data_IF_190768572399
#
_entry.id   IF_190768572399
#
_cell.length_a   1.000
_cell.length_b   1.000
_cell.length_c   1.000
_cell.angle_alpha   90.00
_cell.angle_beta   90.00
_cell.angle_gamma   90.00
#
_symmetry.space_group_name_H-M   'P 1'
#
loop_
_entity.id
_entity.type
_entity.pdbx_description
1 polymer ?
#
# COMPACT_ATOMS: atom_id res chain seq x y z
N UNK A 1 13.62 17.54 7.49
CA UNK A 1 12.17 17.68 7.07
C UNK A 1 11.35 16.76 7.22
N UNK A 2 10.43 16.28 8.03
CA UNK A 2 9.67 14.95 8.50
C UNK A 2 9.15 15.07 6.95
N UNK A 3 9.13 14.24 6.61
CA UNK A 3 7.83 13.73 5.35
C UNK A 3 6.49 13.20 6.11
N UNK A 4 5.87 13.68 6.44
CA UNK A 4 4.25 13.78 7.29
C UNK A 4 3.75 13.23 6.24
N UNK A 5 3.55 11.74 6.41
CA UNK A 5 2.55 11.13 6.06
C UNK A 5 0.61 11.62 6.02
N UNK A 6 0.62 12.80 5.39
CA UNK A 6 -0.51 13.29 5.72
C UNK A 6 -2.11 12.97 5.17
N UNK A 7 -1.39 12.33 3.82
CA UNK A 7 -2.59 11.71 2.96
C UNK A 7 -2.29 10.24 2.50
N UNK A 8 -3.70 9.92 2.11
CA UNK A 8 -3.52 8.30 1.86
C UNK A 8 -3.12 7.84 0.58
N UNK A 9 -2.71 9.45 -0.29
CA UNK A 9 -1.50 8.84 -1.24
C UNK A 9 -0.21 8.68 -1.03
N UNK A 10 0.03 9.57 -0.12
CA UNK A 10 1.64 9.27 0.50
C UNK A 10 1.81 7.87 0.90
N UNK A 11 0.81 7.53 1.64
CA UNK A 11 1.43 6.01 2.17
C UNK A 11 1.33 5.33 1.11
N UNK A 12 0.29 5.54 -0.05
CA UNK A 12 0.28 4.67 -1.17
C UNK A 12 1.02 4.61 -2.18
N UNK A 13 1.73 5.89 -1.83
CA UNK A 13 3.07 5.96 -2.55
C UNK A 13 4.55 5.42 -2.00
N UNK A 14 4.50 4.86 -0.84
CA UNK A 14 5.41 4.26 0.22
C UNK A 14 5.08 3.13 0.20
N UNK A 15 3.91 2.34 -0.16
CA UNK A 15 3.43 1.21 -0.28
C UNK A 15 3.89 0.40 -1.75
N UNK A 16 4.12 1.68 -2.70
CA UNK A 16 4.68 1.13 -4.24
C UNK A 16 6.49 1.08 -3.93
N UNK A 17 6.81 1.91 -3.31
CA UNK A 17 8.35 1.90 -3.00
C UNK A 17 8.22 0.75 -1.97
N UNK A 18 7.74 0.08 -1.36
CA UNK A 18 8.00 -1.07 -0.50
C UNK A 18 7.94 -2.48 -1.25
N UNK A 19 6.73 -2.20 -2.18
CA UNK A 19 6.09 -3.31 -3.16
C UNK A 19 7.47 -3.88 -4.55
N UNK A 20 7.63 -2.24 -5.05
CA UNK A 20 9.31 -2.66 -5.83
C UNK A 20 10.26 -3.09 -5.14
N UNK A 21 10.88 -2.99 -3.31
CA UNK A 21 11.74 -3.44 -3.23
C UNK A 21 11.15 -5.02 -2.57
N UNK A 22 10.29 -5.80 -3.01
CA UNK A 22 9.89 -6.92 -2.44
C UNK A 22 9.55 -7.14 -1.45
N UNK A 23 9.33 -5.86 -0.80
CA UNK A 23 8.61 -5.84 0.96
C UNK A 23 6.97 -6.19 0.61
N UNK A 24 6.48 -6.87 0.00
CA UNK A 24 4.95 -7.01 -0.26
C UNK A 24 4.20 -6.73 1.22
N UNK A 25 4.73 -7.57 2.09
CA UNK A 25 4.06 -7.35 3.74
C UNK A 25 4.43 -5.94 4.30
N UNK A 26 5.22 -4.89 4.20
CA UNK A 26 5.28 -4.08 4.27
C UNK A 26 4.03 -2.82 3.65
N UNK A 27 4.50 -2.92 2.30
CA UNK A 27 3.39 -2.42 1.23
C UNK A 27 2.34 -2.48 1.61
N UNK A 28 1.43 -3.98 1.70
CA UNK A 28 0.16 -4.32 2.64
C UNK A 28 -0.59 -3.45 2.91
N UNK A 29 0.29 -3.11 4.81
CA UNK A 29 0.38 -2.38 6.16
C UNK A 29 -0.31 -1.06 5.12
N UNK A 30 0.59 -0.25 4.58
CA UNK A 30 0.14 1.22 4.84
C UNK A 30 -0.65 1.26 3.21
N UNK A 31 -0.94 0.23 2.69
CA UNK A 31 -2.20 -0.07 1.80
C UNK A 31 -3.36 -0.13 2.56
N UNK A 32 -3.36 -0.70 3.82
CA UNK A 32 -4.81 -0.77 4.47
C UNK A 32 -5.29 0.51 5.08
N UNK A 33 -3.41 1.04 5.65
CA UNK A 33 -3.70 2.72 6.10
C UNK A 33 -4.11 3.54 5.63
N UNK A 34 -3.85 3.38 4.36
CA UNK A 34 -4.41 4.42 3.08
C UNK A 34 -5.57 4.24 3.11
N UNK A 35 -6.26 3.21 2.70
CA UNK A 35 -7.44 2.51 2.54
C UNK A 35 -8.80 3.31 3.80
N UNK A 36 -7.99 2.89 5.50
CA UNK A 36 -8.66 3.50 6.20
C UNK A 36 -9.02 4.81 6.28
N UNK A 37 -7.44 5.69 6.10
CA UNK A 37 -7.93 7.33 5.27
C UNK A 37 -8.78 7.49 4.88
N UNK A 38 -9.08 6.59 3.31
CA UNK A 38 -9.61 6.90 2.46
C UNK A 38 -11.62 7.09 2.64
N UNK A 39 -11.63 8.13 3.01
CA UNK A 39 -13.53 7.57 3.14
C UNK A 39 -14.13 7.46 1.47
N UNK A 40 -13.56 7.45 0.28
CA UNK A 40 -14.02 6.65 -0.15
C UNK A 40 -13.94 5.23 -0.69
N UNK A 41 -14.91 4.01 -0.32
CA UNK A 41 -14.92 3.01 -0.87
C UNK A 41 -14.41 2.02 -2.16
N UNK A 42 -14.84 2.99 -2.82
CA UNK A 42 -14.28 3.10 -4.26
C UNK A 42 -12.93 2.90 -4.58
N UNK A 43 -12.26 3.67 -4.14
CA UNK A 43 -10.79 4.13 -4.07
C UNK A 43 -10.53 3.26 -3.05
N UNK A 44 -10.69 2.74 -1.50
CA UNK A 44 -10.16 1.83 -1.20
C UNK A 44 -9.93 0.65 -1.01
N UNK A 45 -10.84 0.11 -2.26
CA UNK A 45 -10.87 -1.17 -2.63
C UNK A 45 -9.69 -0.97 -3.74
N UNK A 46 -9.86 0.33 -4.87
CA UNK A 46 -8.87 -0.19 -5.53
C UNK A 46 -7.36 -0.36 -5.35
N UNK A 47 -6.90 0.80 -4.34
CA UNK A 47 -5.70 0.84 -3.30
C UNK A 47 -5.43 -1.00 -2.79
N UNK A 48 -6.32 -1.68 -2.33
CA UNK A 48 -6.55 -3.05 -2.20
C UNK A 48 -6.07 -4.44 -3.10
N UNK A 49 -6.89 -4.02 -4.23
CA UNK A 49 -6.93 -4.45 -5.32
C UNK A 49 -5.53 -4.34 -6.03
N UNK A 50 -4.43 -3.11 -5.52
CA UNK A 50 -3.24 -2.69 -6.40
C UNK A 50 -2.05 -3.28 -5.45
N UNK A 51 -2.59 -4.00 -4.63
CA UNK A 51 -1.55 -4.65 -3.37
C UNK A 51 -2.00 -6.16 -2.89
N UNK A 52 -2.51 -7.46 -4.06
CA UNK A 52 -2.59 -8.47 -3.78
C UNK A 52 -1.90 -8.67 -2.75
N UNK A 53 -2.13 -9.93 -1.96
CA UNK A 53 -1.15 -9.93 -1.02
C UNK A 53 -0.24 -11.34 -2.08
N UNK A 54 1.10 -11.43 -1.99
CA UNK A 54 1.99 -12.24 -2.54
C UNK A 54 1.45 -13.53 -2.44
N UNK A 55 1.30 -13.88 -3.72
CA UNK A 55 1.15 -15.34 -3.86
C UNK A 55 2.56 -15.97 -3.33
N UNK A 56 2.79 -16.86 -2.48
CA UNK A 56 3.94 -17.04 -1.50
C UNK A 56 4.64 -17.94 -3.04
N UNK A 57 5.00 -17.43 -4.04
CA UNK A 57 5.41 -18.47 -5.39
C UNK A 57 6.04 -17.37 -5.97
N UNK A 58 6.95 -16.50 -6.29
CA UNK A 58 8.32 -17.28 -6.77
C UNK A 58 9.19 -17.13 -5.75
N UNK A 59 9.53 -18.18 -4.97
CA UNK A 59 11.42 -18.30 -4.80
C UNK A 59 11.64 -19.25 -5.46
N UNK A 60 12.55 -18.76 -6.24
CA UNK A 60 13.78 -19.14 -6.84
C UNK A 60 15.29 -18.54 -6.42
#
# INVERSE_FOLDING_TARGET
MPLTFNTAADYLDAAREMARSNRWALARLLAEEAADRTSDPAQAARILAEFPAPNRREED
#
